data_IF_269215852332
#
_entry.id   IF_269215852332
#
_cell.length_a   1.000
_cell.length_b   1.000
_cell.length_c   1.000
_cell.angle_alpha   90.00
_cell.angle_beta   90.00
_cell.angle_gamma   90.00
#
_symmetry.space_group_name_H-M   'P 1'
#
loop_
_entity.id
_entity.type
_entity.pdbx_description
1 polymer ?
#
# COMPACT_ATOMS: atom_id res chain seq x y z
N UNK A 1 3.29 -12.63 8.04
CA UNK A 1 3.46 -12.95 6.50
C UNK A 1 4.92 -12.24 6.66
N UNK A 2 5.79 -12.99 5.85
CA UNK A 2 6.96 -12.74 5.12
C UNK A 2 7.34 -11.74 3.67
N UNK A 3 7.84 -10.68 3.85
CA UNK A 3 7.66 -9.81 2.51
C UNK A 3 9.68 -9.98 2.01
N UNK A 4 9.88 -9.48 1.14
CA UNK A 4 10.91 -9.38 0.27
C UNK A 4 11.47 -8.14 1.13
N UNK A 5 13.26 -8.17 1.35
CA UNK A 5 14.04 -6.92 1.90
C UNK A 5 13.71 -5.88 1.30
N UNK A 6 13.89 -6.18 -0.85
CA UNK A 6 14.10 -5.27 -1.43
C UNK A 6 12.69 -4.26 -1.26
N UNK A 7 12.53 -3.03 -0.77
CA UNK A 7 11.91 -2.17 -0.67
C UNK A 7 11.88 -1.33 -2.05
N UNK A 8 10.64 -0.81 -2.85
CA UNK A 8 10.63 0.02 -3.54
C UNK A 8 10.15 1.23 -3.61
N UNK A 9 10.44 2.21 -3.36
CA UNK A 9 10.15 3.80 -3.17
C UNK A 9 9.11 4.15 -4.09
N UNK A 10 8.34 4.60 -4.14
CA UNK A 10 7.06 5.14 -4.75
C UNK A 10 7.09 6.58 -5.12
N UNK A 11 6.83 6.80 -3.67
CA UNK A 11 6.46 8.63 -3.62
C UNK A 11 6.56 8.95 -2.15
N UNK A 12 6.44 10.26 -1.88
CA UNK A 12 6.61 10.84 -0.76
C UNK A 12 5.22 11.90 -0.63
N UNK A 13 4.48 12.03 0.14
CA UNK A 13 2.97 12.97 0.09
C UNK A 13 3.18 14.04 1.61
N UNK A 14 2.63 15.10 1.24
CA UNK A 14 2.65 16.28 2.31
C UNK A 14 1.37 15.91 2.77
N UNK A 15 0.99 14.88 4.49
CA UNK A 15 -0.36 14.72 4.75
C UNK A 15 -0.57 15.56 6.06
N UNK A 16 -1.55 15.72 6.36
CA UNK A 16 -1.27 16.66 7.88
C UNK A 16 -2.67 15.91 8.40
N UNK A 17 -2.51 15.67 9.95
CA UNK A 17 -2.78 14.62 10.65
C UNK A 17 -4.47 15.87 11.12
N UNK A 18 -3.50 16.94 11.28
CA UNK A 18 -4.63 17.78 11.76
C UNK A 18 -3.92 19.32 11.08
N UNK A 19 -4.45 20.58 11.20
CA UNK A 19 -4.14 21.69 10.58
C UNK A 19 -2.79 22.36 11.15
N UNK A 20 -2.35 21.38 12.41
CA UNK A 20 -0.66 22.07 12.69
C UNK A 20 0.14 21.09 12.46
N UNK A 21 -0.29 19.76 12.23
CA UNK A 21 0.57 18.67 12.22
C UNK A 21 1.32 17.99 11.00
N UNK A 22 1.90 18.92 10.27
CA UNK A 22 2.34 18.29 8.82
C UNK A 22 2.59 17.11 9.32
N UNK A 23 2.76 15.89 8.30
CA UNK A 23 3.56 14.13 8.41
C UNK A 23 4.30 14.39 7.12
N UNK A 24 4.96 13.79 6.72
CA UNK A 24 5.75 12.76 5.07
C UNK A 24 5.03 11.63 5.69
N UNK A 25 4.23 11.34 4.41
CA UNK A 25 4.24 9.50 4.12
C UNK A 25 5.11 9.17 3.30
N UNK A 26 5.56 8.05 3.24
CA UNK A 26 6.73 7.60 2.41
C UNK A 26 6.14 6.43 2.22
N UNK A 27 5.85 6.14 0.73
CA UNK A 27 5.42 4.97 0.64
C UNK A 27 6.05 4.05 -0.23
N UNK A 28 6.24 2.92 0.19
CA UNK A 28 6.99 1.72 -0.34
C UNK A 28 6.52 0.53 -1.02
N UNK A 29 6.16 0.19 -2.35
CA UNK A 29 5.70 -1.13 -2.51
C UNK A 29 6.98 -2.09 -2.10
N UNK A 30 6.27 -3.65 -1.94
CA UNK A 30 7.22 -4.84 -1.31
C UNK A 30 6.41 -6.00 -2.06
N UNK A 31 7.50 -7.36 -2.15
CA UNK A 31 6.82 -8.21 -2.80
C UNK A 31 6.52 -9.17 -1.54
N UNK A 32 5.67 -9.80 -1.49
CA UNK A 32 5.11 -10.80 -0.50
C UNK A 32 5.75 -12.59 -1.03
N UNK A 33 6.25 -12.91 0.06
CA UNK A 33 7.23 -14.12 -0.19
C UNK A 33 6.20 -15.45 0.31
N UNK A 34 5.62 -15.07 1.87
CA UNK A 34 5.13 -16.31 2.52
C UNK A 34 4.59 -16.16 3.32
N UNK A 35 3.55 -16.55 4.06
CA UNK A 35 3.02 -17.32 5.61
C UNK A 35 1.68 -16.39 5.54
N UNK A 36 0.52 -16.82 6.40
CA UNK A 36 -0.52 -16.84 6.60
C UNK A 36 -0.97 -15.12 7.16
N UNK A 37 -1.93 -13.79 6.40
CA UNK A 37 -2.17 -13.22 6.67
C UNK A 37 -3.35 -12.86 8.19
N UNK A 38 -2.77 -12.76 9.35
CA UNK A 38 -3.32 -12.31 10.41
C UNK A 38 -3.20 -10.75 11.17
N UNK A 39 -4.51 -10.03 11.35
CA UNK A 39 -4.29 -9.01 11.92
C UNK A 39 -4.03 -8.94 13.05
N UNK A 40 -3.58 -7.57 14.07
CA UNK A 40 -4.15 -7.14 14.83
C UNK A 40 -5.41 -7.04 15.05
N UNK A 41 -5.83 -7.17 15.85
CA UNK A 41 -7.40 -7.11 16.26
C UNK A 41 -7.42 -5.56 17.47
N UNK A 42 -6.49 -5.20 17.77
CA UNK A 42 -6.12 -4.14 18.58
C UNK A 42 -5.58 -2.79 17.19
N UNK A 43 -5.62 -2.62 16.42
CA UNK A 43 -5.26 -2.04 15.21
C UNK A 43 -6.20 -2.06 14.47
N UNK A 44 -6.60 -2.95 13.74
CA UNK A 44 -7.54 -2.94 12.64
C UNK A 44 -8.43 -4.33 12.93
N UNK A 45 -9.52 -4.24 12.13
CA UNK A 45 -10.60 -5.32 12.55
C UNK A 45 -10.13 -6.79 11.68
N UNK A 46 -10.05 -6.19 10.09
CA UNK A 46 -9.79 -7.40 9.18
C UNK A 46 -9.01 -7.10 8.27
N UNK A 47 -8.29 -8.08 7.72
CA UNK A 47 -7.43 -7.47 6.98
C UNK A 47 -7.28 -8.94 5.72
N UNK A 48 -7.49 -8.01 4.30
CA UNK A 48 -7.63 -9.12 2.91
C UNK A 48 -6.61 -9.18 2.09
N UNK A 49 -6.42 -9.78 1.45
CA UNK A 49 -5.33 -10.03 -0.03
C UNK A 49 -6.35 -9.51 -0.77
N UNK A 50 -6.34 -8.79 -1.45
CA UNK A 50 -6.99 -8.24 -2.81
C UNK A 50 -6.32 -8.31 -4.18
N UNK A 51 -7.00 -8.37 -5.16
CA UNK A 51 -6.01 -8.14 -6.86
C UNK A 51 -6.57 -6.30 -7.09
N UNK A 52 -5.55 -6.21 -8.23
CA UNK A 52 -5.98 -4.89 -8.21
C UNK A 52 -6.97 -4.13 -8.59
N UNK A 53 -7.95 -4.97 -9.60
CA UNK A 53 -9.01 -4.51 -10.12
C UNK A 53 -9.96 -4.30 -8.70
N UNK A 54 -9.87 -5.54 -7.85
CA UNK A 54 -11.06 -5.44 -6.64
C UNK A 54 -10.86 -3.61 -5.79
N UNK A 55 -9.39 -3.97 -5.63
CA UNK A 55 -9.12 -2.35 -4.80
C UNK A 55 -9.42 -1.28 -5.71
N UNK A 56 -9.37 -1.15 -7.07
CA UNK A 56 -10.23 0.01 -7.99
C UNK A 56 -11.59 -0.05 -7.49
N UNK A 57 -12.43 -1.26 -7.62
CA UNK A 57 -13.76 -1.30 -7.45
C UNK A 57 -14.22 -0.70 -6.27
N UNK A 58 -13.15 0.07 -5.40
CA UNK A 58 -13.94 -0.30 -3.50
C UNK A 58 -13.93 0.82 -3.79
N UNK A 59 -15.51 1.42 -3.35
CA UNK A 59 -15.69 3.12 -3.26
C UNK A 59 -15.36 3.79 -1.73
N UNK A 60 -15.28 2.62 -1.15
CA UNK A 60 -14.69 3.47 0.49
C UNK A 60 -13.46 3.63 0.93
N UNK A 61 -12.62 3.30 0.01
CA UNK A 61 -10.68 3.91 -0.04
C UNK A 61 -10.94 5.06 -0.73
N UNK A 62 -9.89 5.81 0.28
CA UNK A 62 -9.65 7.34 0.19
C UNK A 62 -8.84 7.72 -1.39
N UNK A 63 -9.56 8.32 -1.64
CA UNK A 63 -8.30 8.92 -3.56
C UNK A 63 -6.75 8.74 -3.60
N UNK A 64 -6.15 9.22 -2.41
CA UNK A 64 -5.05 9.04 -2.20
C UNK A 64 -4.11 7.59 -2.07
N UNK A 65 -4.92 6.76 -1.50
CA UNK A 65 -4.84 5.57 -1.75
C UNK A 65 -4.83 4.69 -3.00
N UNK A 66 -5.93 5.04 -3.68
CA UNK A 66 -6.12 4.81 -5.38
C UNK A 66 -5.59 5.04 -5.96
N UNK A 67 -4.40 6.23 -5.60
CA UNK A 67 -3.18 6.81 -6.89
C UNK A 67 -2.18 5.92 -5.61
N UNK A 68 -1.62 6.09 -5.25
CA UNK A 68 -0.34 4.92 -4.69
C UNK A 68 -0.57 3.46 -5.14
N UNK A 69 -1.88 2.67 -5.17
CA UNK A 69 -1.95 1.06 -5.44
C UNK A 69 -1.52 1.40 -7.17
N UNK A 70 -2.27 3.07 -8.06
CA UNK A 70 -2.03 2.74 -9.30
C UNK A 70 -0.18 2.90 -9.82
N UNK A 71 0.62 3.51 -8.52
CA UNK A 71 1.90 3.67 -8.96
C UNK A 71 2.16 2.24 -8.69
N UNK A 72 1.84 1.44 -7.66
CA UNK A 72 2.56 0.17 -7.72
C UNK A 72 2.09 -0.37 -8.22
N UNK A 73 1.24 -0.72 -9.00
CA UNK A 73 0.83 -1.18 -10.36
C UNK A 73 1.66 -1.15 -11.05
N UNK A 74 1.79 -0.33 -11.36
CA UNK A 74 3.19 0.36 -12.57
C UNK A 74 4.41 -0.23 -12.12
N UNK A 75 4.80 0.33 -11.30
CA UNK A 75 6.09 -0.66 -10.73
C UNK A 75 5.98 -1.63 -10.51
N UNK A 76 5.54 -2.38 -10.07
CA UNK A 76 5.47 -4.18 -10.13
C UNK A 76 5.65 -4.43 -11.64
N UNK A 77 4.70 -4.16 -12.77
CA UNK A 77 5.08 -4.49 -13.97
C UNK A 77 6.15 -4.10 -14.54
N UNK A 78 6.72 -2.70 -14.41
CA UNK A 78 8.17 -2.68 -14.77
C UNK A 78 9.14 -3.13 -14.10
N UNK A 79 9.04 -3.91 -13.15
CA UNK A 79 9.83 -4.84 -12.25
C UNK A 79 9.97 -5.91 -12.40
N UNK A 80 8.26 -6.02 -13.17
CA UNK A 80 8.44 -7.92 -13.49
C UNK A 80 8.91 -7.95 -15.41
N UNK A 81 9.30 -7.21 -15.78
CA UNK A 81 9.93 -7.07 -16.91
C UNK A 81 11.42 -7.34 -16.90
N UNK A 82 11.94 -6.99 -15.81
CA UNK A 82 13.45 -7.58 -15.58
C UNK A 82 14.15 -8.70 -14.90
#
# INVERSE_FOLDING_TARGET
ITVSSTMYYLESKLFYVNPELPVVDMVFMCEYLAGELKPDNNEVSEAYWMTYPEILSCTDSPEWLIESIKKAEKARIETAKI
#
